data_IF_404670674008
#
_entry.id   IF_404670674008
#
_cell.length_a   1.000
_cell.length_b   1.000
_cell.length_c   1.000
_cell.angle_alpha   90.00
_cell.angle_beta   90.00
_cell.angle_gamma   90.00
#
_symmetry.space_group_name_H-M   'P 1'
#
loop_
_entity.id
_entity.type
_entity.pdbx_description
1 polymer ?
#
# COMPACT_ATOMS: atom_id res chain seq x y z
N UNK A 1 -17.28 -4.48 -4.39
CA UNK A 1 -16.86 -3.77 -5.55
C UNK A 1 -15.82 -2.76 -5.19
N UNK A 2 -14.35 -2.78 -6.28
CA UNK A 2 -13.40 -2.33 -5.17
C UNK A 2 -12.99 -0.86 -5.90
N UNK A 3 -13.74 0.23 -4.59
CA UNK A 3 -13.63 1.91 -4.32
C UNK A 3 -12.27 1.86 -5.31
N UNK A 4 -12.59 2.58 -6.24
CA UNK A 4 -11.56 3.50 -6.98
C UNK A 4 -11.37 4.36 -6.38
N UNK A 5 -10.08 4.62 -5.70
CA UNK A 5 -9.28 5.39 -4.87
C UNK A 5 -9.32 6.43 -6.47
N UNK A 6 -8.96 8.02 -5.89
CA UNK A 6 -8.51 9.27 -6.61
C UNK A 6 -7.42 8.73 -7.36
N UNK A 7 -6.76 7.98 -6.21
CA UNK A 7 -4.84 8.14 -6.62
C UNK A 7 -4.76 7.07 -7.61
N UNK A 8 -5.31 6.23 -7.93
CA UNK A 8 -5.63 5.13 -9.13
C UNK A 8 -6.25 5.59 -10.14
N UNK A 9 -6.81 7.07 -10.20
CA UNK A 9 -6.99 7.81 -11.41
C UNK A 9 -6.33 8.28 -11.71
N UNK A 10 -5.73 8.94 -11.31
CA UNK A 10 -4.02 9.96 -11.09
C UNK A 10 -3.33 8.89 -11.69
N UNK A 11 -2.69 7.85 -11.20
CA UNK A 11 -1.76 7.41 -11.68
C UNK A 11 -1.89 6.69 -13.26
N UNK A 12 -3.52 6.23 -13.51
CA UNK A 12 -3.71 6.12 -14.67
C UNK A 12 -3.76 6.73 -15.69
N UNK A 13 -4.10 8.68 -15.35
CA UNK A 13 -4.47 9.74 -16.35
C UNK A 13 -2.70 9.84 -16.64
N UNK A 14 -1.75 10.08 -15.26
CA UNK A 14 -0.55 10.31 -15.75
C UNK A 14 -0.06 8.92 -16.34
N UNK A 15 -0.22 7.52 -16.73
CA UNK A 15 0.37 6.91 -17.49
C UNK A 15 -0.09 7.42 -18.66
N UNK A 16 -1.12 7.45 -19.02
CA UNK A 16 -1.81 7.77 -20.41
C UNK A 16 -1.11 9.03 -21.24
N UNK A 17 -1.02 9.93 -20.35
CA UNK A 17 -0.33 11.11 -20.71
C UNK A 17 0.82 10.76 -21.18
N UNK A 18 1.97 10.11 -20.25
CA UNK A 18 3.49 9.57 -20.95
C UNK A 18 3.07 9.14 -21.90
N UNK A 19 2.37 8.13 -22.07
CA UNK A 19 1.92 7.26 -23.31
C UNK A 19 1.67 8.23 -24.62
N UNK A 20 0.76 9.08 -24.47
CA UNK A 20 0.42 10.16 -25.44
C UNK A 20 1.63 10.66 -25.99
N UNK A 21 2.25 11.38 -24.98
CA UNK A 21 3.27 12.16 -25.88
C UNK A 21 4.61 11.47 -25.74
N UNK A 22 4.88 10.31 -25.52
CA UNK A 22 5.67 9.44 -26.35
C UNK A 22 5.32 9.43 -27.54
N UNK A 23 4.36 8.94 -28.04
CA UNK A 23 3.52 8.36 -29.30
C UNK A 23 3.65 9.69 -30.12
N UNK A 24 2.89 10.83 -29.77
CA UNK A 24 2.98 11.74 -30.60
C UNK A 24 4.70 12.50 -30.85
N UNK A 25 5.82 12.62 -30.17
CA UNK A 25 6.94 12.96 -30.38
C UNK A 25 7.71 11.75 -31.28
N UNK A 26 7.20 10.64 -31.05
CA UNK A 26 7.89 9.16 -32.21
C UNK A 26 7.54 9.30 -33.63
N UNK A 27 6.04 9.77 -33.82
CA UNK A 27 5.24 10.54 -35.07
C UNK A 27 5.96 11.52 -35.29
N UNK A 28 6.12 12.30 -34.94
CA UNK A 28 7.05 14.00 -35.12
C UNK A 28 5.63 14.89 -35.34
N UNK A 29 5.15 14.24 -34.75
CA UNK A 29 3.68 15.53 -35.20
C UNK A 29 4.10 16.82 -34.43
N UNK A 30 4.58 16.64 -33.47
CA UNK A 30 4.59 17.59 -32.56
C UNK A 30 5.67 18.70 -32.51
N UNK A 31 6.19 20.32 -33.48
CA UNK A 31 7.27 20.39 -33.61
C UNK A 31 7.59 21.26 -32.18
N UNK A 32 8.29 20.91 -31.08
CA UNK A 32 8.40 20.78 -29.62
C UNK A 32 8.47 21.98 -29.06
N UNK A 33 7.51 22.61 -28.85
CA UNK A 33 8.09 24.18 -28.32
C UNK A 33 8.84 23.60 -26.74
N UNK A 34 9.24 24.80 -26.16
CA UNK A 34 10.21 24.50 -24.95
C UNK A 34 9.32 23.53 -23.83
N UNK A 35 7.67 24.16 -23.60
CA UNK A 35 6.62 24.11 -22.41
C UNK A 35 5.93 22.57 -22.84
N UNK A 36 5.85 21.85 -24.14
CA UNK A 36 5.75 20.47 -24.31
C UNK A 36 6.66 19.43 -23.80
N UNK A 37 8.06 19.91 -23.59
CA UNK A 37 9.03 19.07 -23.15
C UNK A 37 8.48 19.27 -21.48
N UNK A 38 7.98 20.14 -20.91
CA UNK A 38 7.70 19.91 -19.55
C UNK A 38 6.72 18.95 -19.05
N UNK A 39 5.78 18.05 -19.81
CA UNK A 39 4.82 17.55 -19.81
C UNK A 39 4.96 16.15 -18.63
N UNK A 40 6.03 15.21 -19.53
CA UNK A 40 6.99 14.15 -18.61
C UNK A 40 7.25 14.56 -17.46
N UNK A 41 7.62 15.78 -16.80
CA UNK A 41 8.08 16.23 -15.82
C UNK A 41 7.38 16.45 -14.97
N UNK A 42 6.42 17.69 -15.29
CA UNK A 42 5.08 17.45 -14.36
C UNK A 42 4.36 15.73 -14.32
N UNK A 43 4.00 15.37 -15.32
CA UNK A 43 3.59 13.56 -15.27
C UNK A 43 4.30 12.91 -14.17
N UNK A 44 5.38 13.07 -13.71
CA UNK A 44 6.09 12.37 -13.28
C UNK A 44 6.31 12.53 -11.99
N UNK A 45 6.21 14.09 -11.65
CA UNK A 45 5.60 14.76 -10.06
C UNK A 45 4.04 14.00 -9.36
N UNK A 46 3.44 14.05 -10.48
CA UNK A 46 1.46 13.75 -9.91
C UNK A 46 2.09 11.82 -9.83
N UNK A 47 2.55 11.63 -10.46
CA UNK A 47 2.51 10.10 -10.48
C UNK A 47 3.48 9.77 -9.08
N UNK A 48 4.49 10.27 -9.16
CA UNK A 48 5.30 10.26 -7.69
C UNK A 48 4.40 10.50 -6.59
N UNK A 49 3.77 11.53 -6.33
CA UNK A 49 2.69 12.28 -5.19
C UNK A 49 1.64 10.97 -5.09
N UNK A 50 1.07 11.04 -6.43
CA UNK A 50 -0.33 9.65 -5.97
C UNK A 50 0.54 8.22 -5.73
N UNK A 51 1.81 8.12 -5.94
CA UNK A 51 2.45 6.36 -5.49
C UNK A 51 2.89 6.58 -4.33
N UNK A 52 3.66 7.81 -3.72
CA UNK A 52 3.42 7.71 -2.12
C UNK A 52 2.21 7.66 -1.14
N UNK A 53 1.07 8.54 -1.82
CA UNK A 53 -0.31 8.60 -1.12
C UNK A 53 -0.48 6.82 -1.41
N UNK A 54 -0.06 5.83 -2.34
CA UNK A 54 -0.69 4.60 -2.33
C UNK A 54 0.41 3.91 -1.31
N UNK A 55 1.41 4.13 -1.08
CA UNK A 55 2.31 3.34 -0.24
C UNK A 55 2.19 3.91 1.20
N UNK A 56 2.16 5.10 1.58
CA UNK A 56 1.76 4.85 2.95
C UNK A 56 0.32 4.51 3.43
N UNK A 57 -0.85 4.66 2.44
CA UNK A 57 -2.10 3.60 2.73
C UNK A 57 -1.72 2.14 3.18
N UNK A 58 -0.89 1.63 1.92
CA UNK A 58 -0.61 0.18 2.04
C UNK A 58 0.25 -0.18 3.48
N UNK A 59 1.08 1.34 3.78
CA UNK A 59 2.10 0.49 5.15
C UNK A 59 1.06 0.83 6.29
N UNK A 60 -0.30 1.53 6.66
CA UNK A 60 -0.98 1.90 7.30
C UNK A 60 -2.00 0.45 7.25
N UNK A 61 -2.03 -0.16 6.39
CA UNK A 61 -3.05 -1.46 6.51
C UNK A 61 -1.96 -2.44 6.84
N UNK A 62 -0.80 -2.51 6.37
CA UNK A 62 0.10 -3.93 6.99
C UNK A 62 0.45 -3.27 8.73
N UNK A 63 0.70 -1.89 8.46
CA UNK A 63 1.25 -2.13 10.17
C UNK A 63 -0.27 -2.36 11.14
N UNK A 64 -1.30 -2.15 10.77
CA UNK A 64 -3.20 -2.36 11.36
C UNK A 64 -3.05 -4.36 11.64
N UNK A 65 -2.95 -4.31 10.18
CA UNK A 65 -2.29 -6.13 10.31
C UNK A 65 -1.71 -6.92 11.03
N UNK A 66 -0.49 -6.34 11.36
CA UNK A 66 0.74 -6.78 11.98
C UNK A 66 0.04 -6.34 13.35
N UNK A 67 -0.54 -5.85 13.81
CA UNK A 67 -0.91 -5.70 15.30
C UNK A 67 -1.87 -6.28 15.77
N UNK A 68 -2.55 -6.21 14.67
CA UNK A 68 -4.12 -7.45 14.68
C UNK A 68 -3.22 -8.61 15.14
N UNK A 69 -2.35 -9.44 14.22
CA UNK A 69 -1.73 -10.42 14.52
C UNK A 69 -1.31 -10.67 15.84
N UNK A 70 -0.10 -9.91 16.40
CA UNK A 70 0.15 -9.70 17.54
C UNK A 70 -0.73 -9.69 18.80
N UNK A 71 -1.68 -8.77 18.46
CA UNK A 71 -2.66 -8.90 20.06
C UNK A 71 -3.11 -10.67 20.24
N UNK A 72 -3.62 -10.88 18.79
CA UNK A 72 -4.40 -12.35 19.01
C UNK A 72 -3.26 -13.32 19.69
N UNK A 73 -2.23 -13.42 19.29
CA UNK A 73 -0.57 -14.45 18.97
C UNK A 73 -0.86 -13.71 20.77
N UNK A 74 -0.51 -12.45 21.44
CA UNK A 74 -0.39 -12.60 22.79
C UNK A 74 -1.45 -13.22 23.86
N UNK A 75 -2.72 -13.00 22.66
CA UNK A 75 -4.40 -13.58 23.56
C UNK A 75 -4.13 -15.43 23.35
N UNK A 76 -3.58 -15.70 22.74
CA UNK A 76 -3.35 -17.34 22.62
C UNK A 76 -2.26 -17.66 23.55
N UNK A 77 -0.88 -16.79 23.79
CA UNK A 77 -0.33 -17.38 24.64
C UNK A 77 -0.69 -17.01 25.74
N UNK A 78 -1.35 -16.34 26.58
CA UNK A 78 -1.66 -15.88 27.89
C UNK A 78 -3.11 -17.04 28.03
N UNK A 79 -3.30 -17.75 27.55
CA UNK A 79 -4.66 -18.47 27.39
C UNK A 79 -3.96 -20.05 27.14
N UNK A 80 -2.45 -20.52 26.77
CA UNK A 80 -1.63 -21.73 27.23
C UNK A 80 -1.92 -21.91 28.37
N UNK A 81 -0.88 -20.24 28.93
CA UNK A 81 -0.28 -19.84 30.39
C UNK A 81 -0.98 -20.65 31.51
N UNK A 82 -2.70 -19.97 31.09
CA UNK A 82 -3.51 -20.13 32.26
C UNK A 82 -4.17 -21.71 32.09
N UNK A 83 -4.10 -22.54 30.59
CA UNK A 83 -4.36 -23.98 30.79
C UNK A 83 -3.10 -24.68 31.55
N UNK A 84 -1.90 -24.15 31.35
CA UNK A 84 -0.90 -24.97 32.42
C UNK A 84 -1.01 -24.82 33.29
N UNK A 85 -0.80 -23.77 34.09
CA UNK A 85 -1.07 -23.61 35.78
C UNK A 85 -2.33 -24.24 36.01
N UNK A 86 -3.49 -24.52 35.16
CA UNK A 86 -4.21 -25.18 36.03
C UNK A 86 -4.45 -27.01 35.88
N UNK A 87 -3.71 -27.05 34.48
CA UNK A 87 -3.22 -28.55 34.83
C UNK A 87 -1.82 -29.03 35.78
N UNK A 88 -0.88 -27.83 36.06
CA UNK A 88 -0.10 -27.95 36.80
C UNK A 88 -0.42 -28.12 38.62
N UNK A 89 -2.21 -27.59 38.64
CA UNK A 89 -2.37 -27.57 40.07
C UNK A 89 -3.39 -28.34 40.64
N UNK A 90 -4.16 -29.24 39.27
CA UNK A 90 -4.47 -30.51 39.38
C UNK A 90 -3.59 -31.49 39.50
N UNK A 91 -3.04 -31.62 38.78
CA UNK A 91 -1.87 -32.88 38.65
C UNK A 91 -0.86 -32.39 40.20
N UNK A 92 -1.11 -32.00 41.01
CA UNK A 92 -0.27 -31.77 42.32
C UNK A 92 -1.38 -32.18 43.50
N UNK A 93 -2.46 -32.08 43.13
CA UNK A 93 -3.54 -32.07 44.17
C UNK A 93 -4.31 -33.58 44.14
N UNK A 94 -3.57 -34.20 43.36
CA UNK A 94 -3.98 -35.88 42.64
C UNK A 94 -3.03 -36.65 43.43
N UNK A 95 -2.20 -35.94 44.10
CA UNK A 95 -0.72 -37.17 44.66
C UNK A 95 -0.59 -36.48 45.98
#
# INVERSE_FOLDING_TARGET
MKKIEIWDVIIWVSLLVLIGYVIAKLTGLINTPEWINLIPIITLIFFAGAFYQKVLGFMEIMNHRTSYLKNNLDKAINKLEEHDEILFTLTKTKK
#
